data_IF_937887718758
#
_entry.id   IF_937887718758
#
_cell.length_a   1.000
_cell.length_b   1.000
_cell.length_c   1.000
_cell.angle_alpha   90.00
_cell.angle_beta   90.00
_cell.angle_gamma   90.00
#
_symmetry.space_group_name_H-M   'P 1'
#
loop_
_entity.id
_entity.type
_entity.pdbx_description
1 polymer ?
#
# COMPACT_ATOMS: atom_id res chain seq x y z
N UNK A 1 53.61 32.50 -32.67
CA UNK A 1 54.65 31.79 -31.23
C UNK A 1 53.88 32.34 -30.30
N UNK A 2 53.85 31.55 -29.26
CA UNK A 2 53.36 30.65 -28.62
C UNK A 2 52.66 30.65 -27.37
N UNK A 3 51.40 29.70 -27.45
CA UNK A 3 51.08 28.82 -26.33
C UNK A 3 51.17 29.46 -25.05
N UNK A 4 49.73 29.09 -24.23
CA UNK A 4 49.32 26.88 -23.60
C UNK A 4 48.25 27.94 -23.09
N UNK A 5 46.63 26.96 -23.56
CA UNK A 5 46.18 25.75 -22.88
C UNK A 5 45.85 25.98 -21.54
N UNK A 6 44.77 25.61 -20.95
CA UNK A 6 43.36 24.72 -21.13
C UNK A 6 42.86 24.14 -19.85
N UNK A 7 41.22 23.94 -20.20
CA UNK A 7 40.10 24.45 -19.79
C UNK A 7 39.35 23.41 -18.79
N UNK A 8 38.11 23.41 -18.86
CA UNK A 8 37.09 22.28 -17.89
C UNK A 8 35.65 23.08 -17.96
N UNK A 9 34.73 22.88 -18.84
CA UNK A 9 33.92 22.12 -18.94
C UNK A 9 33.15 22.64 -20.26
N UNK A 10 33.26 21.58 -21.72
CA UNK A 10 32.13 21.76 -22.34
C UNK A 10 31.92 20.28 -22.92
N UNK A 11 30.73 19.28 -23.40
CA UNK A 11 30.76 18.50 -24.11
C UNK A 11 29.44 17.52 -22.71
N UNK A 12 28.76 16.67 -23.65
CA UNK A 12 28.19 17.25 -25.23
C UNK A 12 26.78 16.40 -25.18
N UNK A 13 25.39 16.92 -25.94
CA UNK A 13 24.95 16.02 -26.61
C UNK A 13 24.12 15.48 -26.36
N UNK A 14 22.78 15.99 -26.50
CA UNK A 14 21.70 15.33 -27.23
C UNK A 14 21.73 14.61 -28.43
N UNK A 15 21.60 13.41 -28.52
CA UNK A 15 20.55 12.61 -29.90
C UNK A 15 20.58 11.07 -29.76
N UNK A 16 19.59 10.54 -30.22
CA UNK A 16 19.44 9.36 -30.07
C UNK A 16 18.72 8.26 -29.47
N UNK A 17 17.86 8.40 -28.67
CA UNK A 17 16.47 7.55 -28.20
C UNK A 17 15.37 7.29 -28.41
N UNK A 18 14.69 8.01 -29.52
CA UNK A 18 13.99 8.44 -29.60
C UNK A 18 13.60 7.55 -31.31
N UNK A 19 14.04 6.77 -31.76
CA UNK A 19 13.84 5.98 -33.10
C UNK A 19 14.37 4.57 -33.42
N UNK A 20 13.85 4.14 -31.78
CA UNK A 20 14.35 2.21 -32.42
C UNK A 20 12.81 1.57 -32.02
N UNK A 21 11.79 2.38 -31.32
CA UNK A 21 10.89 1.83 -30.83
C UNK A 21 9.54 1.93 -32.09
N UNK A 22 9.70 2.93 -32.87
CA UNK A 22 8.36 3.41 -33.48
C UNK A 22 8.11 3.22 -34.98
N UNK A 23 8.93 2.08 -35.68
CA UNK A 23 8.66 1.38 -36.70
C UNK A 23 8.28 -0.24 -36.54
N UNK A 24 7.18 -0.40 -36.52
CA UNK A 24 6.53 -1.55 -37.23
C UNK A 24 5.03 -1.67 -36.16
N UNK A 25 4.43 -0.85 -36.47
CA UNK A 25 2.45 -0.84 -35.54
C UNK A 25 1.87 -0.82 -36.81
N UNK A 26 1.91 -1.20 -37.59
CA UNK A 26 0.73 -1.32 -38.84
C UNK A 26 0.58 -2.67 -39.73
N UNK A 27 -0.58 -3.69 -38.56
CA UNK A 27 -1.49 -4.93 -39.38
C UNK A 27 -0.66 -5.93 -38.53
N UNK A 28 -0.77 -6.11 -37.36
CA UNK A 28 -1.52 -7.85 -37.60
C UNK A 28 -2.76 -7.26 -36.57
N UNK A 29 -4.00 -7.64 -37.41
CA UNK A 29 -4.98 -7.85 -36.33
C UNK A 29 -4.59 -8.70 -35.11
N UNK A 30 -4.96 -8.58 -33.85
CA UNK A 30 -5.82 -9.65 -33.17
C UNK A 30 -5.28 -11.29 -32.95
N UNK A 31 -4.35 -11.10 -32.29
CA UNK A 31 -3.62 -12.58 -31.04
C UNK A 31 -4.09 -11.95 -29.86
N UNK A 32 -4.15 -11.00 -29.27
CA UNK A 32 -4.15 -10.44 -27.91
C UNK A 32 -5.86 -10.92 -27.20
N UNK A 33 -5.35 -12.11 -26.64
CA UNK A 33 -7.03 -12.47 -25.62
C UNK A 33 -7.36 -11.95 -24.69
N UNK A 34 -8.46 -11.25 -23.96
CA UNK A 34 -8.66 -10.20 -22.92
C UNK A 34 -9.21 -11.47 -22.05
N UNK A 35 -8.96 -11.39 -20.87
CA UNK A 35 -9.64 -12.04 -19.15
C UNK A 35 -10.19 -10.82 -18.48
N UNK A 36 -11.55 -11.18 -18.10
CA UNK A 36 -11.78 -10.90 -16.86
C UNK A 36 -11.14 -11.01 -15.61
N UNK A 37 -10.54 -10.61 -14.89
CA UNK A 37 -9.31 -11.83 -13.72
C UNK A 37 -10.27 -10.64 -12.76
N UNK A 38 -10.36 -11.31 -11.49
CA UNK A 38 -10.90 -11.22 -9.75
C UNK A 38 -9.85 -12.13 -9.25
N UNK A 39 -9.46 -11.17 -8.62
CA UNK A 39 -8.69 -11.69 -6.93
C UNK A 39 -9.52 -12.77 -6.41
N UNK A 40 -9.14 -14.45 -5.80
CA UNK A 40 -9.77 -15.30 -5.10
C UNK A 40 -9.37 -14.90 -3.85
N UNK A 41 -10.29 -14.40 -2.68
CA UNK A 41 -9.67 -13.88 -1.82
C UNK A 41 -9.19 -14.24 -0.91
N UNK A 42 -10.06 -15.91 -0.78
CA UNK A 42 -9.90 -17.10 0.10
C UNK A 42 -8.62 -17.63 -0.12
N UNK A 43 -8.01 -17.60 -1.71
CA UNK A 43 -6.75 -18.15 -1.76
C UNK A 43 -5.52 -17.16 -1.94
N UNK A 44 -5.69 -15.93 -1.69
CA UNK A 44 -4.87 -14.98 -1.30
C UNK A 44 -4.71 -14.30 -0.15
N UNK A 45 -3.53 -13.52 0.40
CA UNK A 45 -3.05 -12.97 1.88
C UNK A 45 -2.27 -11.94 1.73
N UNK A 46 -1.98 -11.38 2.42
CA UNK A 46 -1.50 -10.22 2.87
C UNK A 46 -1.23 -9.95 3.67
N UNK A 47 -0.11 -9.94 4.70
CA UNK A 47 1.13 -9.95 5.77
C UNK A 47 1.30 -8.50 5.86
N UNK A 48 1.15 -7.94 6.48
CA UNK A 48 2.10 -6.32 6.56
C UNK A 48 2.76 -5.97 8.37
N UNK A 49 3.46 -6.29 8.46
CA UNK A 49 4.19 -5.78 9.74
C UNK A 49 4.93 -4.73 9.81
N UNK A 50 4.23 -3.53 10.60
CA UNK A 50 4.60 -2.51 10.45
C UNK A 50 5.13 -2.13 12.42
N UNK A 51 5.80 -1.38 12.29
CA UNK A 51 6.90 -0.48 13.50
C UNK A 51 7.09 0.80 13.22
N UNK A 52 6.31 1.67 13.62
CA UNK A 52 6.90 2.82 14.00
C UNK A 52 7.43 3.35 15.15
N UNK A 53 8.95 3.70 14.89
CA UNK A 53 9.45 4.19 16.32
C UNK A 53 9.66 5.82 16.30
N UNK A 54 9.14 6.17 17.62
CA UNK A 54 9.50 7.87 17.83
C UNK A 54 10.52 7.55 18.92
N UNK A 55 12.09 7.47 19.71
CA UNK A 55 11.90 7.75 20.39
C UNK A 55 12.83 9.14 20.96
N UNK A 56 12.58 9.46 22.27
CA UNK A 56 12.63 11.02 22.71
C UNK A 56 12.92 11.04 23.96
N UNK A 57 13.83 12.55 24.32
CA UNK A 57 14.68 12.32 25.85
C UNK A 57 14.02 13.61 26.10
N UNK A 58 13.70 13.57 27.70
CA UNK A 58 12.84 14.38 28.27
C UNK A 58 12.86 14.82 29.62
N UNK A 59 12.05 15.68 30.29
CA UNK A 59 11.78 15.83 31.93
C UNK A 59 9.93 15.82 31.84
N UNK A 60 9.68 15.20 33.27
CA UNK A 60 8.45 14.86 33.95
C UNK A 60 9.01 16.01 35.17
N UNK A 61 8.03 16.81 35.10
CA UNK A 61 8.06 17.86 36.14
C UNK A 61 6.25 17.50 37.39
N UNK A 62 6.17 18.22 38.38
CA UNK A 62 5.30 18.25 38.89
C UNK A 62 4.06 19.28 38.49
N UNK A 63 3.13 19.50 38.43
CA UNK A 63 2.12 19.99 37.42
C UNK A 63 1.69 21.13 38.77
N UNK A 64 2.83 21.18 39.82
CA UNK A 64 2.58 22.29 40.93
C UNK A 64 3.07 23.64 40.06
N UNK A 65 2.31 24.61 40.62
CA UNK A 65 2.25 26.17 40.01
C UNK A 65 2.00 27.10 41.41
N UNK A 66 2.87 27.91 41.97
CA UNK A 66 2.57 28.64 42.81
C UNK A 66 1.25 29.53 42.62
N UNK A 67 0.96 30.18 41.49
CA UNK A 67 -0.04 30.67 41.64
C UNK A 67 -1.32 30.29 41.16
N UNK A 68 -1.21 29.58 40.09
CA UNK A 68 -2.37 28.77 39.60
C UNK A 68 -2.52 27.08 40.19
N UNK A 69 -1.54 26.09 40.76
CA UNK A 69 -1.98 25.30 41.39
C UNK A 69 -1.14 25.16 42.67
N UNK A 70 -1.21 25.68 43.26
CA UNK A 70 -0.66 26.01 44.39
C UNK A 70 -0.48 24.09 45.63
N UNK A 71 -1.54 23.62 44.98
CA UNK A 71 -1.65 22.15 46.00
C UNK A 71 -1.31 21.27 44.86
N UNK A 72 -0.33 21.28 43.44
CA UNK A 72 -0.03 20.24 42.45
C UNK A 72 0.84 19.51 42.95
N UNK A 73 1.55 19.01 42.26
CA UNK A 73 2.35 17.57 42.44
C UNK A 73 3.53 18.36 42.13
N UNK A 74 4.70 18.01 43.10
CA UNK A 74 6.01 18.46 43.02
C UNK A 74 6.77 17.25 43.01
N UNK A 75 7.51 17.52 41.76
CA UNK A 75 8.39 16.13 41.34
C UNK A 75 9.95 16.36 41.81
N UNK A 76 10.69 15.48 42.09
CA UNK A 76 12.31 15.59 43.37
C UNK A 76 13.11 14.04 42.83
N UNK A 77 14.28 14.78 42.60
CA UNK A 77 15.19 13.65 41.81
C UNK A 77 15.66 12.59 43.17
N UNK A 78 16.09 11.07 42.85
CA UNK A 78 16.85 10.44 43.65
C UNK A 78 15.40 10.11 44.83
N UNK A 79 16.04 9.09 45.79
CA UNK A 79 15.33 8.45 46.87
C UNK A 79 15.41 9.21 48.03
N UNK A 80 15.93 10.34 48.15
CA UNK A 80 15.55 10.67 49.28
C UNK A 80 15.11 12.37 49.16
N UNK A 81 14.69 12.77 47.75
CA UNK A 81 14.02 14.11 47.38
C UNK A 81 15.60 15.49 47.72
N UNK A 82 15.05 16.64 47.23
CA UNK A 82 15.47 17.41 47.46
C UNK A 82 14.37 18.98 47.92
N UNK A 83 14.29 19.99 47.76
CA UNK A 83 13.24 21.42 47.65
C UNK A 83 12.77 21.44 46.63
N UNK A 84 11.51 22.01 46.41
CA UNK A 84 10.65 22.93 45.17
C UNK A 84 10.09 21.53 44.44
N UNK A 85 9.85 21.87 43.29
CA UNK A 85 9.37 21.11 41.87
C UNK A 85 10.56 21.25 41.06
N UNK A 86 11.26 20.10 40.55
CA UNK A 86 12.20 20.03 40.14
C UNK A 86 11.83 18.96 38.87
N UNK A 87 12.76 19.23 37.87
CA UNK A 87 12.67 18.17 36.45
C UNK A 87 13.10 16.81 36.77
N UNK A 88 12.30 15.82 35.86
CA UNK A 88 12.86 14.00 36.18
C UNK A 88 13.48 13.61 35.04
N UNK A 89 14.59 13.78 34.67
CA UNK A 89 15.20 13.11 33.53
C UNK A 89 14.43 11.79 32.90
N UNK A 90 14.00 11.55 31.62
CA UNK A 90 13.70 10.28 30.98
C UNK A 90 13.69 10.35 30.06
N UNK A 91 13.77 9.05 29.62
CA UNK A 91 13.93 8.37 27.90
C UNK A 91 12.53 7.90 27.72
N UNK A 92 12.31 7.70 26.17
CA UNK A 92 10.81 7.30 26.36
C UNK A 92 10.99 6.95 24.38
N UNK A 93 10.40 6.14 24.42
CA UNK A 93 10.01 5.63 22.86
C UNK A 93 8.27 5.12 22.53
N UNK A 94 7.81 6.23 21.76
CA UNK A 94 6.54 6.52 20.77
C UNK A 94 6.64 4.73 20.40
N UNK A 95 5.59 3.83 19.84
CA UNK A 95 5.93 2.45 19.11
C UNK A 95 4.60 2.40 19.14
N UNK A 96 4.50 2.22 17.21
CA UNK A 96 2.95 2.15 17.16
C UNK A 96 3.69 0.37 16.23
N UNK A 97 3.06 -0.50 16.81
CA UNK A 97 4.00 -1.96 16.41
C UNK A 97 2.59 -2.67 16.13
N UNK A 98 2.42 -3.36 15.06
CA UNK A 98 1.62 -4.16 14.69
C UNK A 98 1.79 -4.95 13.18
N UNK A 99 0.93 -6.49 12.95
CA UNK A 99 0.75 -6.47 12.20
C UNK A 99 -0.88 -6.80 11.48
N UNK A 100 -0.71 -6.24 10.55
CA UNK A 100 -2.28 -6.16 9.68
C UNK A 100 -1.86 -7.67 8.71
N UNK A 101 -3.37 -8.57 9.04
CA UNK A 101 -3.40 -9.08 8.15
C UNK A 101 -4.82 -9.28 7.00
N UNK A 102 -4.54 -9.57 5.95
CA UNK A 102 -6.45 -9.41 5.15
C UNK A 102 -6.24 -9.99 4.25
N UNK A 103 -6.98 -10.48 3.55
CA UNK A 103 -7.49 -10.80 1.93
C UNK A 103 -7.51 -10.14 1.00
N UNK A 104 -6.67 -9.88 0.46
CA UNK A 104 -6.97 -8.84 -0.95
C UNK A 104 -8.19 -8.84 -1.37
N UNK A 105 -9.07 -7.82 -2.05
CA UNK A 105 -10.24 -8.19 -3.40
C UNK A 105 -9.66 -7.19 -4.28
N UNK A 106 -10.06 -7.45 -5.78
CA UNK A 106 -9.92 -6.57 -6.61
C UNK A 106 -10.90 -7.22 -7.67
N UNK A 107 -10.06 -6.32 -9.17
CA UNK A 107 -9.92 -7.01 -10.47
C UNK A 107 -9.09 -5.98 -11.35
N UNK A 108 -9.05 -6.58 -12.83
CA UNK A 108 -8.82 -6.40 -14.11
C UNK A 108 -9.01 -6.79 -14.69
N UNK A 109 -8.50 -6.14 -16.32
CA UNK A 109 -8.52 -7.03 -17.31
C UNK A 109 -7.26 -7.53 -17.85
N UNK A 110 -7.27 -8.38 -18.32
CA UNK A 110 -5.55 -9.33 -18.37
C UNK A 110 -5.62 -9.12 -20.01
N UNK A 111 -4.75 -8.35 -21.69
CA UNK A 111 -5.00 -8.94 -22.46
C UNK A 111 -3.34 -9.62 -22.56
N UNK A 112 -3.92 -11.11 -23.06
CA UNK A 112 -2.25 -12.15 -23.01
C UNK A 112 -1.88 -12.08 -25.00
N UNK A 113 -1.24 -11.46 -25.07
CA UNK A 113 -0.49 -12.29 -26.68
C UNK A 113 1.19 -13.20 -26.49
N UNK A 114 0.62 -14.21 -26.54
CA UNK A 114 1.54 -15.57 -26.10
C UNK A 114 2.82 -15.42 -27.16
N UNK A 115 2.07 -15.15 -28.55
CA UNK A 115 2.89 -15.18 -29.21
C UNK A 115 4.15 -14.12 -29.50
N UNK A 116 3.56 -12.88 -29.56
CA UNK A 116 4.56 -11.78 -28.64
C UNK A 116 5.31 -11.80 -27.67
N UNK A 117 4.59 -12.75 -26.63
CA UNK A 117 5.48 -13.23 -24.86
C UNK A 117 4.71 -11.57 -24.34
N UNK A 118 3.78 -11.21 -24.67
CA UNK A 118 3.46 -9.91 -23.85
C UNK A 118 1.64 -9.82 -23.27
N UNK A 119 1.56 -9.05 -21.94
CA UNK A 119 0.55 -8.99 -20.91
C UNK A 119 0.23 -7.83 -21.23
N UNK A 120 -0.74 -7.67 -21.36
CA UNK A 120 -1.43 -6.52 -20.66
C UNK A 120 -2.21 -5.91 -19.35
N UNK A 121 -1.90 -5.01 -18.45
CA UNK A 121 -3.00 -4.79 -17.48
C UNK A 121 -3.75 -3.48 -17.47
N UNK A 122 -5.11 -3.80 -17.23
CA UNK A 122 -5.96 -2.49 -17.67
C UNK A 122 -6.97 -2.60 -16.59
N UNK A 123 -7.16 -1.65 -16.07
CA UNK A 123 -8.18 -1.16 -15.41
C UNK A 123 -8.03 -1.60 -13.85
N UNK A 124 -6.77 -1.87 -13.57
CA UNK A 124 -6.33 -2.93 -12.33
C UNK A 124 -7.00 -2.05 -11.10
N UNK A 125 -7.63 -2.82 -10.31
CA UNK A 125 -8.76 -2.00 -8.84
C UNK A 125 -8.08 -3.25 -7.76
N UNK A 126 -7.35 -3.05 -6.97
CA UNK A 126 -7.38 -3.30 -5.99
C UNK A 126 -7.70 -3.08 -4.44
N UNK A 127 -8.33 -3.85 -3.52
CA UNK A 127 -8.27 -3.41 -2.41
C UNK A 127 -7.30 -4.59 -1.02
N UNK A 128 -6.08 -3.83 -1.25
CA UNK A 128 -5.57 -4.79 -0.12
C UNK A 128 -5.86 -4.78 1.14
N UNK A 129 -7.28 -4.66 1.56
CA UNK A 129 -7.72 -4.65 3.17
C UNK A 129 -8.59 -5.57 2.97
N UNK A 130 -8.95 -5.90 1.98
CA UNK A 130 -10.28 -6.85 1.42
C UNK A 130 -11.64 -6.45 2.32
N UNK A 131 -11.66 -5.00 2.60
CA UNK A 131 -12.30 -4.60 3.55
C UNK A 131 -12.59 -4.59 5.56
N UNK A 132 -11.20 -5.28 5.70
CA UNK A 132 -10.94 -5.44 6.53
C UNK A 132 -9.88 -4.15 7.08
N UNK A 133 -9.92 -3.48 8.50
CA UNK A 133 -9.73 -2.58 9.21
C UNK A 133 -8.11 -3.39 10.03
N UNK A 134 -6.99 -2.41 9.19
CA UNK A 134 -6.10 -2.65 10.18
C UNK A 134 -5.62 -2.17 11.22
N UNK A 135 -5.46 -2.65 12.05
CA UNK A 135 -5.27 -2.13 13.28
C UNK A 135 -3.76 -2.27 14.42
N UNK A 136 -3.50 -1.08 14.81
CA UNK A 136 -1.81 -1.32 15.24
C UNK A 136 -1.47 -0.16 16.14
N UNK A 137 -1.34 -1.37 17.59
CA UNK A 137 -1.89 -0.73 19.06
C UNK A 137 -0.50 0.31 19.20
N UNK A 138 -0.61 1.43 19.48
CA UNK A 138 0.05 2.98 19.74
C UNK A 138 0.38 2.84 21.67
N UNK A 139 1.66 2.60 21.82
CA UNK A 139 2.06 2.57 23.10
C UNK A 139 3.33 3.46 23.46
N UNK A 140 3.50 4.00 24.65
CA UNK A 140 4.78 4.88 25.04
C UNK A 140 5.50 4.60 26.01
N UNK A 141 6.34 4.04 25.95
CA UNK A 141 7.79 3.03 26.50
C UNK A 141 8.28 3.96 27.38
N UNK A 142 7.54 4.31 28.57
CA UNK A 142 8.86 5.69 29.06
C UNK A 142 10.04 5.09 30.48
N UNK A 143 11.05 5.46 30.36
CA UNK A 143 12.02 4.98 31.45
C UNK A 143 12.11 5.87 32.11
N UNK A 144 12.03 6.26 33.23
CA UNK A 144 12.74 7.75 34.07
C UNK A 144 13.34 6.85 35.22
N UNK A 145 14.21 7.89 35.83
CA UNK A 145 15.35 8.05 36.68
C UNK A 145 13.93 8.11 38.05
N UNK A 146 14.88 7.28 39.16
CA UNK A 146 14.54 7.20 40.89
C UNK A 146 13.76 8.32 40.99
N UNK A 147 12.94 8.69 41.13
CA UNK A 147 12.25 9.89 41.83
C UNK A 147 11.32 9.99 42.89
N UNK A 148 10.60 11.14 43.86
CA UNK A 148 9.39 11.37 44.65
C UNK A 148 8.22 12.63 43.89
N UNK A 149 7.39 12.06 44.40
CA UNK A 149 6.46 13.05 44.27
C UNK A 149 5.94 13.79 45.62
N UNK A 150 5.70 14.76 45.64
CA UNK A 150 4.77 15.26 46.94
C UNK A 150 3.07 15.62 46.64
N UNK A 151 2.52 15.38 47.70
CA UNK A 151 0.76 16.06 46.87
C UNK A 151 0.50 15.47 45.77
N UNK A 152 0.70 13.55 45.52
CA UNK A 152 0.49 12.64 46.86
C UNK A 152 2.02 12.52 47.03
N UNK A 153 2.37 12.23 48.24
CA UNK A 153 3.82 11.71 48.59
C UNK A 153 3.93 10.30 47.72
N UNK A 154 4.88 9.95 46.99
CA UNK A 154 5.20 8.77 46.38
C UNK A 154 6.72 8.55 46.22
N UNK A 155 6.85 7.37 46.51
CA UNK A 155 8.21 7.30 45.28
C UNK A 155 8.43 6.39 44.40
N UNK A 156 8.70 6.46 43.45
CA UNK A 156 8.59 5.98 41.73
C UNK A 156 10.08 5.55 41.41
N UNK A 157 10.41 4.08 41.34
CA UNK A 157 11.64 3.37 41.68
C UNK A 157 11.94 4.04 40.20
N UNK A 158 12.96 4.03 39.54
CA UNK A 158 13.62 3.93 38.43
C UNK A 158 13.94 3.21 38.16
N UNK A 159 14.54 2.64 36.44
CA UNK A 159 15.41 1.46 35.96
C UNK A 159 13.95 0.59 35.51
N UNK A 160 12.87 0.91 35.26
CA UNK A 160 11.55 -0.22 35.18
C UNK A 160 11.02 0.82 33.86
N UNK A 161 10.95 0.47 32.66
CA UNK A 161 9.94 0.74 31.22
C UNK A 161 8.79 0.71 31.86
N UNK A 162 7.67 1.15 31.16
CA UNK A 162 6.35 1.68 31.83
C UNK A 162 5.71 1.44 30.16
N UNK A 163 5.11 0.43 29.75
CA UNK A 163 4.53 0.65 28.39
C UNK A 163 3.03 1.46 29.06
N UNK A 164 2.99 2.48 28.29
CA UNK A 164 1.52 3.25 28.63
C UNK A 164 0.95 3.07 27.38
N UNK A 165 -0.28 2.19 26.81
CA UNK A 165 -0.80 2.49 26.16
C UNK A 165 -2.08 3.62 26.12
N UNK A 166 -1.46 4.43 24.75
CA UNK A 166 -2.12 6.05 24.20
C UNK A 166 -3.51 5.34 23.01
N UNK A 167 -3.79 4.48 22.27
CA UNK A 167 -4.47 4.11 21.85
C UNK A 167 -4.52 3.37 20.79
N UNK A 168 -5.02 3.61 19.36
CA UNK A 168 -4.95 2.55 18.58
C UNK A 168 -4.31 3.50 17.40
N UNK A 169 -4.01 3.12 16.30
CA UNK A 169 -4.02 3.24 14.50
C UNK A 169 -4.80 2.39 14.03
N UNK A 170 -6.03 3.08 13.02
CA UNK A 170 -6.73 2.33 12.41
C UNK A 170 -6.18 2.17 10.94
N UNK A 171 -6.59 1.68 10.21
CA UNK A 171 -6.75 1.39 8.74
C UNK A 171 -7.60 1.10 7.62
N UNK A 172 -8.52 2.15 7.61
CA UNK A 172 -9.31 2.05 7.13
C UNK A 172 -9.65 1.61 5.54
N UNK A 173 -8.70 2.36 4.93
CA UNK A 173 -8.38 1.82 3.11
C UNK A 173 -7.26 1.91 3.06
N UNK A 174 -7.01 0.80 2.02
CA UNK A 174 -5.75 0.83 1.44
C UNK A 174 -5.78 -0.07 0.31
N UNK A 175 -5.69 0.92 -1.06
CA UNK A 175 -6.25 0.89 -2.47
C UNK A 175 -5.17 0.98 -3.71
N UNK A 176 -4.95 0.32 -4.48
CA UNK A 176 -4.02 0.33 -5.39
C UNK A 176 -5.01 0.43 -6.68
N UNK A 177 -5.13 1.72 -7.64
CA UNK A 177 -6.36 2.13 -8.73
C UNK A 177 -5.40 2.75 -9.88
N UNK A 178 -4.66 1.75 -10.70
CA UNK A 178 -4.71 2.21 -11.99
C UNK A 178 -4.71 3.61 -12.73
N UNK A 179 -3.89 4.34 -13.09
CA UNK A 179 -3.92 5.66 -13.44
C UNK A 179 -3.65 5.06 -15.13
N UNK A 180 -3.84 6.02 -15.88
CA UNK A 180 -3.73 5.74 -17.62
C UNK A 180 -4.19 4.48 -18.23
N UNK A 181 -3.78 4.71 -19.20
CA UNK A 181 -4.15 3.58 -20.17
C UNK A 181 -3.22 1.83 -20.15
N UNK A 182 -3.85 0.84 -20.58
CA UNK A 182 -3.65 -0.69 -20.39
C UNK A 182 -1.74 -0.63 -20.21
N UNK A 183 -1.39 -0.94 -19.50
CA UNK A 183 0.39 -1.10 -19.43
C UNK A 183 0.67 -2.08 -20.02
N UNK A 184 1.22 -2.61 -21.05
CA UNK A 184 2.56 -3.21 -21.28
C UNK A 184 3.49 -3.86 -20.09
N UNK A 185 3.11 -5.30 -20.06
CA UNK A 185 4.22 -5.70 -19.54
C UNK A 185 5.27 -7.44 -20.45
N UNK A 186 5.84 -8.06 -19.96
CA UNK A 186 6.68 -8.96 -20.72
C UNK A 186 6.05 -10.54 -20.27
N UNK A 187 6.06 -11.53 -20.83
CA UNK A 187 5.85 -13.08 -20.38
C UNK A 187 7.00 -13.74 -21.10
N UNK A 188 7.78 -14.42 -19.92
CA UNK A 188 8.64 -15.37 -20.30
C UNK A 188 8.16 -16.96 -19.89
N UNK A 189 8.23 -17.62 -21.19
CA UNK A 189 7.76 -19.25 -21.04
C UNK A 189 8.50 -20.04 -19.96
N UNK A 190 7.94 -20.76 -19.01
CA UNK A 190 9.08 -21.64 -18.79
C UNK A 190 8.52 -23.35 -19.24
N UNK A 191 9.77 -24.39 -18.72
CA UNK A 191 9.55 -25.55 -19.27
C UNK A 191 8.51 -26.28 -18.61
N UNK A 192 7.63 -26.05 -17.95
CA UNK A 192 6.37 -26.63 -17.64
C UNK A 192 4.75 -25.92 -18.45
N UNK A 193 5.21 -25.48 -18.89
CA UNK A 193 4.14 -24.56 -19.83
C UNK A 193 3.34 -23.25 -18.95
N UNK A 194 4.17 -23.04 -17.54
CA UNK A 194 3.25 -21.61 -17.35
C UNK A 194 4.46 -20.64 -18.02
N UNK A 195 4.18 -19.47 -17.50
CA UNK A 195 5.11 -17.86 -17.38
C UNK A 195 5.12 -17.10 -16.35
N UNK A 196 6.20 -16.79 -16.98
CA UNK A 196 6.72 -15.69 -15.37
C UNK A 196 5.80 -14.32 -16.12
N UNK A 197 5.84 -13.49 -15.35
CA UNK A 197 5.17 -12.59 -16.03
C UNK A 197 5.63 -11.18 -15.31
N UNK A 198 5.48 -9.95 -15.65
CA UNK A 198 6.17 -8.81 -15.20
C UNK A 198 5.57 -7.58 -15.83
N UNK A 199 4.78 -6.89 -14.88
CA UNK A 199 4.92 -5.42 -15.38
C UNK A 199 4.87 -4.07 -14.53
N UNK A 200 4.72 -3.12 -14.76
CA UNK A 200 5.06 -1.60 -13.83
C UNK A 200 3.72 -0.87 -13.91
N UNK A 201 2.76 -0.99 -13.01
CA UNK A 201 1.39 -0.64 -13.59
C UNK A 201 1.47 0.47 -12.69
N UNK A 202 1.53 1.64 -13.08
CA UNK A 202 0.75 3.31 -12.61
C UNK A 202 -0.53 3.26 -11.86
N UNK A 203 -0.47 3.31 -10.72
CA UNK A 203 -1.56 3.00 -9.54
C UNK A 203 -1.83 4.84 -8.58
N UNK A 204 -2.66 5.01 -8.85
CA UNK A 204 -2.82 6.26 -7.06
C UNK A 204 -3.32 5.03 -6.03
N UNK A 205 -1.85 5.47 -5.46
CA UNK A 205 -2.28 4.77 -3.59
C UNK A 205 -3.28 5.49 -3.03
N UNK A 206 -4.55 5.13 -2.46
CA UNK A 206 -5.49 5.27 -1.70
C UNK A 206 -5.30 5.13 -0.28
N UNK A 207 -5.27 6.04 1.02
CA UNK A 207 -4.87 5.47 1.96
C UNK A 207 -6.04 6.11 2.69
N UNK A 208 -6.17 5.37 4.00
CA UNK A 208 -7.00 5.94 4.89
C UNK A 208 -6.81 5.57 5.95
N UNK A 209 -6.45 6.62 7.56
CA UNK A 209 -5.36 5.70 8.38
C UNK A 209 -6.27 7.06 9.79
N UNK A 210 -6.30 6.93 10.78
CA UNK A 210 -6.88 7.36 11.82
C UNK A 210 -6.11 6.79 12.73
N UNK A 211 -5.59 7.96 13.93
CA UNK A 211 -4.46 7.49 15.09
C UNK A 211 -5.35 8.00 16.02
N UNK A 212 -5.25 7.94 17.02
CA UNK A 212 -6.10 8.06 18.32
C UNK A 212 -7.78 8.79 18.13
N UNK A 213 -8.00 7.87 17.00
CA UNK A 213 -9.60 8.76 16.74
C UNK A 213 -9.75 9.76 16.14
N UNK A 214 -8.42 10.23 15.71
CA UNK A 214 -8.37 11.73 15.15
C UNK A 214 -8.29 10.88 13.18
N UNK A 215 -8.59 11.62 12.44
CA UNK A 215 -7.76 11.41 10.86
C UNK A 215 -6.57 12.05 10.25
N UNK A 216 -5.62 11.24 10.43
CA UNK A 216 -4.06 11.74 9.85
C UNK A 216 -3.93 11.58 8.46
N UNK A 217 -5.23 10.31 7.56
CA UNK A 217 -5.09 10.99 6.00
C UNK A 217 -5.99 10.60 5.85
N UNK A 218 -6.91 11.60 4.96
CA UNK A 218 -8.59 10.62 4.52
C UNK A 218 -8.51 10.84 2.96
N UNK A 219 -8.58 9.24 2.55
CA UNK A 219 -8.82 9.05 1.43
C UNK A 219 -7.53 9.53 0.58
N UNK A 220 -6.16 9.80 0.93
CA UNK A 220 -4.76 10.49 0.56
C UNK A 220 -4.49 9.53 -0.31
N UNK A 221 -4.70 10.50 -1.97
CA UNK A 221 -3.64 9.97 -2.59
C UNK A 221 -2.51 10.07 -3.47
N UNK A 222 -1.78 8.93 -3.26
CA UNK A 222 -0.32 8.88 -3.69
C UNK A 222 -0.02 8.38 -5.29
N UNK A 223 0.79 9.18 -6.37
CA UNK A 223 0.58 8.58 -7.40
C UNK A 223 2.30 7.69 -6.98
N UNK A 224 1.88 6.39 -7.31
CA UNK A 224 3.12 5.15 -7.26
C UNK A 224 3.06 4.49 -8.59
N UNK A 225 3.92 3.47 -8.59
CA UNK A 225 3.86 2.43 -9.64
C UNK A 225 3.93 1.21 -8.88
N UNK A 226 3.17 0.34 -9.02
CA UNK A 226 3.10 -1.10 -8.82
C UNK A 226 3.60 -2.12 -9.63
N UNK A 227 5.09 -2.47 -9.03
CA UNK A 227 5.52 -3.62 -9.45
C UNK A 227 4.35 -4.62 -9.81
N UNK A 228 3.85 -5.46 -10.43
CA UNK A 228 3.14 -6.66 -11.20
C UNK A 228 3.92 -7.81 -11.41
N UNK A 229 4.42 -8.63 -10.49
CA UNK A 229 5.26 -9.86 -11.35
C UNK A 229 4.56 -11.10 -10.53
N UNK A 230 4.85 -12.43 -10.74
CA UNK A 230 4.79 -13.55 -10.62
C UNK A 230 4.34 -14.24 -12.11
N UNK A 231 3.26 -15.21 -11.61
CA UNK A 231 3.39 -16.46 -12.59
C UNK A 231 2.15 -16.70 -13.21
N UNK A 232 2.22 -17.12 -14.08
CA UNK A 232 0.75 -17.08 -14.84
C UNK A 232 0.53 -18.47 -15.35
N UNK A 233 -0.68 -19.04 -15.23
CA UNK A 233 -0.93 -21.02 -15.97
C UNK A 233 -1.99 -20.55 -16.59
N UNK A 234 -1.70 -21.20 -17.72
CA UNK A 234 -2.97 -21.41 -18.77
C UNK A 234 -3.78 -22.76 -18.13
N UNK A 235 -5.38 -22.61 -18.15
CA UNK A 235 -6.32 -23.51 -17.28
C UNK A 235 -7.03 -24.07 -18.59
N UNK A 236 -7.91 -24.95 -18.77
CA UNK A 236 -8.72 -25.17 -19.05
C UNK A 236 -10.21 -24.05 -19.53
N UNK A 237 -10.53 -23.31 -18.13
CA UNK A 237 -11.23 -22.52 -17.56
C UNK A 237 -10.94 -21.49 -17.75
N UNK A 238 -9.72 -21.00 -18.14
CA UNK A 238 -9.04 -19.66 -18.38
C UNK A 238 -7.67 -19.53 -18.20
N UNK A 239 -6.92 -18.25 -16.95
CA UNK A 239 -5.76 -18.47 -16.61
C UNK A 239 -5.98 -18.09 -14.86
N UNK A 240 -4.64 -18.61 -14.75
CA UNK A 240 -4.66 -18.02 -12.79
C UNK A 240 -3.35 -17.38 -12.92
N UNK A 241 -3.34 -15.85 -12.66
CA UNK A 241 -2.28 -15.40 -11.80
C UNK A 241 -1.90 -15.88 -10.70
N UNK A 242 -0.33 -15.79 -10.01
CA UNK A 242 0.07 -15.66 -9.03
C UNK A 242 1.30 -14.91 -8.48
N UNK A 243 0.64 -13.35 -7.92
CA UNK A 243 1.65 -12.55 -7.49
C UNK A 243 2.10 -12.96 -6.09
N UNK A 244 3.44 -13.12 -5.63
CA UNK A 244 4.33 -12.81 -4.80
C UNK A 244 5.18 -12.07 -4.84
N UNK A 245 4.79 -11.54 -3.29
CA UNK A 245 6.37 -10.26 -2.68
C UNK A 245 6.00 -10.34 -1.38
N UNK A 246 7.20 -10.40 -1.15
CA UNK A 246 8.60 -10.89 0.11
C UNK A 246 9.34 -9.24 0.29
N UNK A 247 9.23 -8.53 1.16
CA UNK A 247 10.23 -7.44 1.49
C UNK A 247 9.99 -6.69 2.53
N UNK A 248 11.38 -6.16 3.41
CA UNK A 248 11.12 -5.44 4.62
C UNK A 248 11.96 -3.98 4.16
N UNK A 249 11.59 -2.83 4.39
CA UNK A 249 12.26 -1.45 4.32
C UNK A 249 12.25 -0.84 5.82
N UNK A 250 12.62 -0.09 6.14
CA UNK A 250 13.51 0.62 7.18
C UNK A 250 13.72 1.59 6.72
N UNK A 251 13.00 3.21 6.91
CA UNK A 251 13.71 4.29 6.58
C UNK A 251 13.53 5.17 7.86
N UNK A 252 14.65 5.99 8.13
CA UNK A 252 14.73 6.78 9.37
C UNK A 252 14.54 8.03 8.93
N UNK A 253 13.74 8.98 9.13
CA UNK A 253 13.14 10.11 9.03
C UNK A 253 13.68 11.67 10.13
N UNK A 254 14.75 12.97 9.87
CA UNK A 254 14.62 13.06 11.07
C UNK A 254 13.26 14.41 11.35
N UNK A 255 13.19 14.68 12.37
CA UNK A 255 12.43 15.69 12.72
C UNK A 255 12.87 17.22 12.98
N UNK A 256 12.51 18.06 12.01
CA UNK A 256 13.01 19.32 12.97
C UNK A 256 12.63 20.54 13.46
N UNK A 257 11.46 19.89 14.15
CA UNK A 257 10.86 20.85 15.47
C UNK A 257 10.01 19.56 16.20
N UNK A 258 10.59 18.76 16.59
CA UNK A 258 9.81 17.79 17.88
C UNK A 258 9.71 17.96 18.87
N UNK A 259 10.02 19.16 19.51
CA UNK A 259 10.00 19.41 20.68
C UNK A 259 8.40 19.55 21.16
N UNK A 260 7.87 19.18 22.32
CA UNK A 260 6.61 19.66 23.35
C UNK A 260 6.94 19.81 24.71
N UNK A 261 6.05 20.43 25.14
CA UNK A 261 5.77 20.83 26.72
C UNK A 261 5.00 20.63 27.61
N UNK A 262 4.94 20.37 28.42
CA UNK A 262 3.55 21.12 29.38
C UNK A 262 2.18 19.72 28.70
N UNK A 263 2.77 18.79 28.60
CA UNK A 263 1.73 17.77 28.43
C UNK A 263 1.34 17.13 29.15
N UNK A 264 -0.18 16.82 29.77
CA UNK A 264 -0.65 16.59 31.73
C UNK A 264 0.01 14.85 31.22
N UNK A 265 0.54 14.22 32.42
CA UNK A 265 0.75 12.55 32.43
C UNK A 265 0.30 12.73 33.99
N UNK A 266 -0.93 11.90 34.11
CA UNK A 266 -1.47 11.44 35.42
C UNK A 266 -0.94 9.81 35.44
N UNK A 267 0.49 9.77 36.50
CA UNK A 267 0.41 8.45 36.77
C UNK A 267 0.70 7.66 38.42
N UNK A 268 -0.37 6.58 38.36
CA UNK A 268 -0.69 5.96 39.35
C UNK A 268 0.72 6.07 40.85
N UNK A 269 0.28 6.34 41.75
CA UNK A 269 1.35 6.34 42.75
C UNK A 269 2.01 4.68 42.96
N UNK A 270 3.17 4.33 43.29
CA UNK A 270 3.70 3.62 43.35
C UNK A 270 4.26 2.99 44.81
N UNK A 271 4.28 4.02 45.41
CA UNK A 271 4.76 3.56 47.51
C UNK A 271 4.87 4.75 47.91
N UNK A 272 3.53 4.83 48.57
CA UNK A 272 2.43 4.27 48.55
C UNK A 272 1.85 4.10 47.07
N UNK A 273 0.57 2.88 46.81
CA UNK A 273 -0.11 2.95 46.10
C UNK A 273 -1.66 3.63 46.48
N UNK A 274 -2.53 4.14 45.74
CA UNK A 274 -3.85 4.68 45.74
C UNK A 274 -3.59 6.26 46.09
N UNK A 275 -3.09 6.66 45.51
CA UNK A 275 -3.05 8.30 45.05
C UNK A 275 -2.69 7.92 43.50
N UNK A 276 -2.85 10.12 42.45
CA UNK A 276 -2.43 9.68 41.00
C UNK A 276 -1.52 11.03 41.39
N UNK A 277 -0.48 11.27 41.16
CA UNK A 277 0.73 11.76 40.75
C UNK A 277 0.38 12.46 39.15
N UNK A 278 -0.14 14.22 39.27
CA UNK A 278 -0.43 14.61 38.17
C UNK A 278 1.03 15.40 37.41
N UNK A 279 1.79 15.25 36.54
CA UNK A 279 2.97 15.62 36.34
C UNK A 279 2.84 16.25 34.64
N UNK A 280 3.51 16.57 34.64
CA UNK A 280 3.82 17.06 32.71
C UNK A 280 4.72 16.85 32.29
N UNK A 281 4.53 16.45 31.35
CA UNK A 281 5.77 15.74 30.46
C UNK A 281 6.28 16.55 29.14
N UNK A 282 7.78 16.61 29.47
CA UNK A 282 7.95 17.64 27.62
C UNK A 282 9.29 16.82 27.32
N UNK A 283 9.60 16.76 26.44
CA UNK A 283 10.55 16.30 25.15
C UNK A 283 10.76 16.75 24.08
N UNK A 284 12.01 16.10 23.04
CA UNK A 284 12.12 16.17 21.78
C UNK A 284 12.22 14.72 21.16
N UNK A 285 11.68 14.84 19.86
CA UNK A 285 11.74 14.09 19.18
C UNK A 285 12.56 14.50 18.00
N UNK A 286 13.58 13.61 18.21
CA UNK A 286 14.65 14.02 16.58
C UNK A 286 14.26 13.12 15.33
N UNK A 287 13.74 12.14 15.09
CA UNK A 287 13.77 11.35 13.93
C UNK A 287 12.94 10.22 14.49
N UNK A 288 12.16 9.88 13.36
CA UNK A 288 11.11 8.78 13.56
C UNK A 288 11.97 7.71 12.65
N UNK A 289 11.31 6.43 13.16
CA UNK A 289 11.88 5.34 11.99
C UNK A 289 10.52 4.63 11.53
N UNK A 290 10.43 4.11 10.67
CA UNK A 290 9.33 3.35 10.23
C UNK A 290 10.04 2.16 9.54
N UNK A 291 10.00 1.05 9.92
CA UNK A 291 10.19 -0.66 9.63
C UNK A 291 8.65 -0.81 8.97
N UNK A 292 8.54 -1.64 7.76
CA UNK A 292 7.68 -2.19 7.26
C UNK A 292 8.33 -3.31 7.02
N UNK A 293 7.42 -4.66 6.84
CA UNK A 293 7.76 -5.98 6.16
C UNK A 293 6.33 -6.50 5.74
N UNK A 294 6.41 -6.69 4.46
CA UNK A 294 5.35 -7.21 3.54
C UNK A 294 5.52 -8.81 3.11
N UNK A 295 4.73 -9.95 3.65
CA UNK A 295 4.59 -11.05 3.13
C UNK A 295 3.09 -10.93 2.27
N UNK A 296 2.83 -11.17 0.97
CA UNK A 296 1.92 -11.32 0.45
C UNK A 296 1.94 -12.57 -0.94
N UNK A 297 0.58 -13.08 -0.78
CA UNK A 297 0.57 -13.85 -2.63
C UNK A 297 -1.15 -13.34 -2.96
N UNK A 298 -1.26 -13.22 -4.27
CA UNK A 298 -2.47 -12.81 -4.83
C UNK A 298 -2.80 -13.46 -5.83
N UNK A 299 -3.86 -14.52 -5.47
CA UNK A 299 -4.37 -15.48 -6.45
C UNK A 299 -5.64 -14.59 -7.36
N UNK A 300 -5.15 -14.42 -8.53
CA UNK A 300 -6.19 -13.79 -9.84
C UNK A 300 -7.12 -14.72 -10.31
N UNK A 301 -7.97 -15.43 -10.59
CA UNK A 301 -8.61 -16.14 -11.56
C UNK A 301 -9.39 -15.50 -12.75
N UNK A 302 -8.92 -15.47 -14.08
CA UNK A 302 -9.33 -15.02 -15.45
C UNK A 302 -10.30 -15.90 -16.17
N UNK A 303 -11.14 -15.45 -16.67
CA UNK A 303 -12.30 -15.87 -17.68
C UNK A 303 -11.82 -15.71 -18.86
N UNK A 304 -12.26 -16.20 -20.11
CA UNK A 304 -12.12 -15.49 -21.28
C UNK A 304 -12.77 -14.33 -21.77
N UNK A 305 -12.82 -13.59 -21.71
CA UNK A 305 -13.75 -12.37 -22.10
C UNK A 305 -14.24 -13.05 -23.51
N UNK A 306 -15.51 -13.19 -23.47
CA UNK A 306 -15.94 -13.61 -24.62
C UNK A 306 -16.57 -11.98 -25.40
N UNK A 307 -15.95 -11.81 -27.04
CA UNK A 307 -16.65 -10.52 -27.64
C UNK A 307 -17.51 -11.08 -28.32
N UNK A 308 -18.60 -10.23 -28.57
CA UNK A 308 -19.61 -10.36 -29.40
C UNK A 308 -19.42 -10.35 -30.35
N UNK A 309 -19.77 -11.33 -31.36
CA UNK A 309 -19.44 -11.61 -32.87
C UNK A 309 -18.54 -12.53 -33.21
N UNK A 310 -17.45 -12.22 -32.44
CA UNK A 310 -16.57 -13.54 -32.75
C UNK A 310 -16.71 -14.93 -32.54
N UNK A 311 -17.04 -15.94 -33.47
CA UNK A 311 -17.78 -16.83 -33.91
C UNK A 311 -17.12 -17.74 -34.44
N UNK A 312 -15.70 -17.84 -34.59
CA UNK A 312 -15.08 -18.67 -34.52
C UNK A 312 -13.98 -18.98 -33.01
N UNK A 313 -14.39 -18.32 -32.14
CA UNK A 313 -13.79 -18.18 -30.84
C UNK A 313 -12.06 -17.34 -31.12
N UNK A 314 -11.49 -17.06 -31.87
CA UNK A 314 -10.24 -16.53 -32.13
C UNK A 314 -9.88 -15.54 -31.71
N UNK A 315 -10.34 -14.41 -30.61
CA UNK A 315 -10.38 -13.52 -30.36
C UNK A 315 -10.65 -12.03 -30.60
N UNK A 316 -10.99 -12.38 -31.84
CA UNK A 316 -11.21 -10.85 -33.19
C UNK A 316 -12.51 -11.34 -33.74
N UNK A 317 -13.09 -9.90 -33.79
CA UNK A 317 -14.52 -10.05 -34.91
C UNK A 317 -14.11 -9.70 -36.43
N UNK A 318 -13.90 -10.68 -36.94
CA UNK A 318 -13.30 -9.97 -38.65
C UNK A 318 -14.01 -10.99 -39.65
N UNK A 319 -13.89 -10.98 -41.02
CA UNK A 319 -14.33 -11.90 -42.32
C UNK A 319 -14.77 -12.81 -42.08
N UNK A 320 -14.20 -13.69 -41.30
CA UNK A 320 -14.26 -15.17 -40.59
C UNK A 320 -15.49 -15.39 -39.98
N UNK A 321 -16.20 -14.33 -38.63
CA UNK A 321 -16.56 -14.45 -38.18
C UNK A 321 -18.01 -14.09 -39.32
N UNK A 322 -17.74 -13.18 -39.97
CA UNK A 322 -18.82 -12.51 -40.99
C UNK A 322 -19.36 -13.75 -42.06
N UNK A 323 -18.59 -14.69 -42.61
CA UNK A 323 -18.90 -15.56 -43.36
C UNK A 323 -19.02 -16.62 -42.53
N UNK A 324 -19.20 -17.02 -41.07
CA UNK A 324 -19.52 -17.81 -40.30
C UNK A 324 -21.23 -17.24 -40.26
N UNK A 325 -21.49 -16.69 -39.73
CA UNK A 325 -22.67 -15.18 -39.70
C UNK A 325 -23.52 -15.88 -40.95
N UNK A 326 -23.24 -14.97 -42.12
CA UNK A 326 -23.99 -16.16 -43.42
C UNK A 326 -23.62 -16.85 -43.76
N UNK A 327 -22.98 -17.41 -43.68
CA UNK A 327 -23.19 -18.93 -43.96
C UNK A 327 -24.79 -19.39 -42.94
N UNK A 328 -25.07 -19.22 -41.46
CA UNK A 328 -26.48 -19.24 -40.57
C UNK A 328 -27.43 -18.56 -40.91
N UNK A 329 -27.40 -17.72 -42.28
CA UNK A 329 -28.67 -16.79 -42.54
C UNK A 329 -29.78 -17.37 -42.58
N UNK A 330 -30.77 -17.16 -42.11
CA UNK A 330 -32.02 -17.26 -42.22
C UNK A 330 -32.38 -18.59 -41.10
N UNK A 331 -31.54 -19.24 -40.29
CA UNK A 331 -31.31 -20.35 -39.45
C UNK A 331 -31.00 -19.80 -37.95
N UNK A 332 -31.49 -20.85 -37.57
CA UNK A 332 -31.17 -20.51 -35.72
C UNK A 332 -29.92 -20.92 -35.84
N UNK A 333 -28.68 -20.65 -34.68
CA UNK A 333 -27.13 -20.99 -34.48
C UNK A 333 -26.39 -20.06 -33.78
N UNK A 334 -24.89 -20.38 -34.16
CA UNK A 334 -24.17 -19.11 -33.10
C UNK A 334 -23.90 -18.24 -34.15
N UNK A 335 -24.84 -18.08 -34.88
CA UNK A 335 -24.81 -16.49 -35.45
C UNK A 335 -26.16 -15.95 -35.45
N UNK A 336 -26.85 -16.23 -34.07
CA UNK A 336 -28.08 -15.47 -33.62
C UNK A 336 -27.63 -15.20 -32.14
N UNK A 337 -27.39 -13.50 -32.70
CA UNK A 337 -26.05 -12.95 -31.61
C UNK A 337 -27.21 -11.92 -31.00
N UNK A 338 -28.75 -11.63 -31.48
CA UNK A 338 -29.31 -11.12 -30.72
C UNK A 338 -30.66 -11.86 -29.86
N UNK A 339 -30.45 -13.28 -30.20
CA UNK A 339 -31.20 -14.13 -29.70
C UNK A 339 -32.54 -14.19 -29.81
N UNK A 340 -32.86 -13.72 -30.90
CA UNK A 340 -34.63 -13.82 -31.86
C UNK A 340 -35.03 -15.33 -32.70
N UNK A 341 -34.03 -16.07 -32.84
CA UNK A 341 -34.54 -17.45 -33.25
C UNK A 341 -33.56 -17.46 -34.56
N UNK A 342 -33.49 -16.55 -35.11
CA UNK A 342 -32.92 -16.33 -36.68
C UNK A 342 -31.48 -15.67 -36.77
N UNK A 343 -30.53 -16.20 -37.42
CA UNK A 343 -29.76 -15.32 -38.07
C UNK A 343 -29.95 -14.08 -39.06
N UNK A 344 -30.01 -12.77 -38.88
CA UNK A 344 -30.26 -11.79 -40.16
C UNK A 344 -29.89 -10.60 -39.36
N UNK A 345 -30.65 -9.34 -40.04
CA UNK A 345 -30.09 -8.08 -40.08
C UNK A 345 -29.74 -7.50 -38.89
N UNK A 346 -29.97 -8.12 -37.29
CA UNK A 346 -29.84 -7.63 -36.48
C UNK A 346 -28.98 -8.19 -35.96
N UNK A 347 -28.39 -9.30 -36.48
CA UNK A 347 -27.30 -10.39 -35.43
C UNK A 347 -26.31 -9.61 -36.92
N UNK A 348 -26.15 -9.06 -37.67
CA UNK A 348 -25.29 -8.63 -38.69
C UNK A 348 -24.61 -7.34 -38.15
N UNK A 349 -25.62 -6.28 -37.89
CA UNK A 349 -25.93 -5.17 -37.21
C UNK A 349 -24.54 -5.32 -35.56
N UNK A 350 -25.10 -6.45 -35.09
CA UNK A 350 -24.22 -6.36 -33.83
C UNK A 350 -23.02 -7.09 -34.10
N UNK A 351 -22.55 -7.60 -35.26
CA UNK A 351 -20.94 -8.13 -35.68
C UNK A 351 -20.65 -7.40 -35.91
N UNK A 352 -21.35 -6.60 -36.67
CA UNK A 352 -20.51 -5.46 -37.79
C UNK A 352 -19.97 -3.98 -36.60
N UNK A 353 -21.12 -3.94 -35.80
CA UNK A 353 -20.61 -3.06 -34.66
C UNK A 353 -19.58 -3.64 -33.45
N UNK A 354 -19.12 -4.84 -33.24
CA UNK A 354 -18.11 -5.32 -32.89
C UNK A 354 -16.64 -5.47 -33.93
N UNK A 355 -17.22 -4.89 -35.18
CA UNK A 355 -16.07 -5.27 -36.17
C UNK A 355 -14.10 -4.82 -35.40
N UNK A 356 -13.78 -5.82 -35.38
CA UNK A 356 -12.01 -5.22 -35.39
C UNK A 356 -12.06 -5.27 -33.91
N UNK A 357 -12.98 -5.33 -33.15
CA UNK A 357 -12.67 -5.28 -31.31
C UNK A 357 -11.81 -7.02 -31.22
#
# INVERSE_FOLDING_TARGET
MPRTRFPALRHAASLSAAVVAAALAQGALADEFFYDCAIDSKASFLTQGTLISAPFSGTLIGDFDAKTNPTGTQTRPGLFGGSGNQPIPYTASFALDGVVESNPTGTFLAGLDLEALQVRIIGLEFDLLGGAEGVLPATVNINYTTFRTFSPNSLFPGGVTIPVPIGDATIGELRAVQTGDGVFGSLTEQKDGSYLFTAAVPVDLILSVEVLGAPVAESAVSPSVLPVSGRLVLTKAGIVFTLASSGSDSQTQPIENGAFSDIPLALPTVLPTGGIANLLIAGTVSAVTIESALDTEIIAEGTLREVVGDLDGNGAVDGTDLAILLGNWGKSGVGDLDGDGSVGGGDLSLLLNAWGS
#
